data_IF_807965887195
#
_entry.id   IF_807965887195
#
_cell.length_a   1.000
_cell.length_b   1.000
_cell.length_c   1.000
_cell.angle_alpha   90.00
_cell.angle_beta   90.00
_cell.angle_gamma   90.00
#
_symmetry.space_group_name_H-M   'P 1'
#
loop_
_entity.id
_entity.type
_entity.pdbx_description
1 polymer ?
#
# COMPACT_ATOMS: atom_id res chain seq x y z
N UNK A 1 -34.63 -5.00 4.42
CA UNK A 1 -33.94 -5.78 4.72
C UNK A 1 -32.68 -5.13 4.03
N UNK A 2 -32.79 -4.63 2.34
CA UNK A 2 -31.59 -4.11 1.61
C UNK A 2 -31.60 -2.66 1.71
N UNK A 3 -32.27 -1.72 2.70
CA UNK A 3 -31.40 -0.72 2.78
C UNK A 3 -30.62 -0.63 4.37
N UNK A 4 -30.51 -2.04 5.45
CA UNK A 4 -29.96 -2.44 6.02
C UNK A 4 -28.34 -2.68 5.85
N UNK A 5 -28.38 -3.35 4.36
CA UNK A 5 -27.13 -3.97 3.44
C UNK A 5 -26.58 -3.14 2.94
N UNK A 6 -27.30 -1.94 2.75
CA UNK A 6 -26.66 -0.97 1.76
C UNK A 6 -25.68 -0.25 3.06
N UNK A 7 -26.77 -0.10 3.81
CA UNK A 7 -25.82 1.46 5.33
C UNK A 7 -24.67 0.27 5.44
N UNK A 8 -24.97 -1.25 5.82
CA UNK A 8 -23.79 -2.07 6.58
C UNK A 8 -22.12 -2.18 5.62
N UNK A 9 -22.68 -2.22 4.52
CA UNK A 9 -21.45 -1.62 2.79
C UNK A 9 -20.85 -0.69 3.24
N UNK A 10 -21.76 0.55 3.12
CA UNK A 10 -20.96 1.88 3.37
C UNK A 10 -20.31 1.99 4.53
N UNK A 11 -20.77 1.40 5.91
CA UNK A 11 -20.21 1.74 7.29
C UNK A 11 -18.83 0.72 6.48
N UNK A 12 -18.76 -0.35 6.17
CA UNK A 12 -17.54 -1.40 6.33
C UNK A 12 -16.26 -0.96 5.11
N UNK A 13 -17.47 -0.22 4.15
CA UNK A 13 -16.11 0.44 3.06
C UNK A 13 -15.35 2.34 3.55
N UNK A 14 -15.73 2.18 4.85
CA UNK A 14 -14.96 3.47 5.71
C UNK A 14 -14.07 3.51 6.85
N UNK A 15 -14.08 2.26 6.99
CA UNK A 15 -12.95 1.44 7.57
C UNK A 15 -12.05 0.96 7.24
N UNK A 16 -12.24 0.65 6.24
CA UNK A 16 -11.81 0.03 5.36
C UNK A 16 -10.06 0.49 5.28
N UNK A 17 -8.80 0.59 5.62
CA UNK A 17 -7.65 1.20 5.53
C UNK A 17 -7.38 1.39 4.04
N UNK A 18 -6.46 2.86 3.26
CA UNK A 18 -6.77 3.37 2.77
C UNK A 18 -5.57 3.25 2.18
N UNK A 19 -5.47 2.47 1.15
CA UNK A 19 -4.11 2.20 -0.21
C UNK A 19 -4.52 3.02 -1.26
N UNK A 20 -3.85 4.32 -1.43
CA UNK A 20 -4.46 5.07 -2.92
C UNK A 20 -3.41 4.34 -3.91
N UNK A 21 -4.65 4.16 -4.79
CA UNK A 21 -4.23 3.89 -6.13
C UNK A 21 -4.10 5.26 -6.68
N UNK A 22 -3.06 5.41 -7.74
CA UNK A 22 -2.13 6.35 -8.34
C UNK A 22 -2.03 6.42 -9.72
N UNK A 23 -1.90 7.66 -10.25
CA UNK A 23 -1.65 7.35 -11.72
C UNK A 23 -0.29 7.72 -12.02
N UNK A 24 0.40 8.05 -10.79
CA UNK A 24 1.84 7.85 -10.72
C UNK A 24 2.39 8.11 -9.59
N UNK A 25 3.36 7.70 -9.38
CA UNK A 25 4.18 7.81 -7.91
C UNK A 25 4.54 8.61 -7.42
N UNK A 26 4.37 10.17 -8.08
CA UNK A 26 4.52 11.47 -7.07
C UNK A 26 4.42 11.89 -6.16
N UNK A 27 3.81 11.30 -5.10
CA UNK A 27 3.67 10.82 -3.90
C UNK A 27 3.93 10.26 -2.83
N UNK A 28 4.55 9.31 -3.66
CA UNK A 28 5.28 8.33 -2.76
C UNK A 28 6.67 7.90 -3.39
N UNK A 29 6.82 8.59 -4.57
CA UNK A 29 8.23 8.25 -5.44
C UNK A 29 9.16 7.97 -4.61
N UNK A 30 9.70 8.58 -2.96
CA UNK A 30 10.66 8.66 -2.14
C UNK A 30 11.37 7.57 -1.99
N UNK A 31 9.81 6.17 -1.81
CA UNK A 31 10.69 5.06 -1.63
C UNK A 31 11.52 4.35 -2.74
N UNK A 32 11.44 4.46 -3.52
CA UNK A 32 12.48 4.24 -4.25
C UNK A 32 13.81 4.38 -4.39
N UNK A 33 14.55 3.70 -4.99
CA UNK A 33 16.05 4.08 -5.39
C UNK A 33 15.98 5.01 -5.85
N UNK A 34 16.90 6.24 -5.34
CA UNK A 34 17.13 7.73 -6.47
C UNK A 34 15.47 8.12 -7.03
N UNK A 35 14.69 7.58 -6.16
CA UNK A 35 12.95 8.44 -6.63
C UNK A 35 13.00 7.99 -7.72
N UNK A 36 13.13 6.82 -8.52
CA UNK A 36 13.05 6.01 -9.87
C UNK A 36 12.21 4.94 -9.87
N UNK A 37 11.31 4.95 -10.57
CA UNK A 37 9.85 3.67 -11.02
C UNK A 37 10.86 2.59 -11.46
N UNK A 38 10.73 1.05 -10.90
CA UNK A 38 10.93 -0.19 -11.53
C UNK A 38 10.74 0.43 -13.07
N UNK A 39 11.60 -0.31 -14.30
CA UNK A 39 11.51 -0.31 -15.43
C UNK A 39 10.89 -2.09 -15.14
N UNK A 40 10.72 -1.88 -16.59
CA UNK A 40 10.58 -4.01 -17.13
C UNK A 40 9.72 -4.58 -16.95
N UNK A 41 8.19 -4.30 -16.06
CA UNK A 41 7.42 -4.73 -15.57
C UNK A 41 6.45 -4.21 -16.25
N UNK A 42 5.02 -5.05 -15.62
CA UNK A 42 3.91 -4.59 -16.25
C UNK A 42 3.21 -3.47 -16.54
N UNK A 43 3.15 -2.75 -17.00
CA UNK A 43 2.73 -1.48 -17.57
C UNK A 43 1.59 -1.06 -16.89
N UNK A 44 0.57 -2.33 -17.12
CA UNK A 44 -0.84 -2.05 -16.76
C UNK A 44 -0.93 -2.51 -15.04
N UNK A 45 0.09 -2.40 -14.45
CA UNK A 45 0.08 -2.83 -13.04
C UNK A 45 -0.39 -1.75 -12.68
N UNK A 46 -1.22 -1.37 -11.56
CA UNK A 46 -1.61 -0.64 -10.64
C UNK A 46 -0.19 0.07 -9.87
N UNK A 47 -0.39 1.34 -9.62
CA UNK A 47 0.70 2.13 -8.97
C UNK A 47 -0.50 2.47 -7.62
N UNK A 48 0.40 2.06 -6.22
CA UNK A 48 -0.34 2.38 -4.99
C UNK A 48 0.86 2.74 -3.65
N UNK A 49 0.10 3.68 -3.84
CA UNK A 49 0.67 4.80 -2.46
C UNK A 49 0.44 4.52 -1.23
N UNK A 50 0.96 3.18 -0.10
CA UNK A 50 0.61 2.31 0.68
C UNK A 50 0.50 3.46 1.88
N UNK A 51 -0.62 3.54 2.46
CA UNK A 51 -0.76 4.27 4.04
C UNK A 51 -1.66 3.96 4.82
N UNK A 52 -1.62 3.74 6.30
CA UNK A 52 -2.46 3.71 7.10
C UNK A 52 -3.62 4.65 7.18
N UNK A 53 -4.64 4.91 7.66
CA UNK A 53 -6.12 5.74 7.20
C UNK A 53 -5.44 6.70 6.79
N UNK A 54 -5.03 7.75 8.29
CA UNK A 54 -5.02 9.13 8.65
C UNK A 54 -3.16 9.06 8.15
N UNK A 55 -1.83 7.95 8.19
CA UNK A 55 -0.68 8.35 8.16
C UNK A 55 0.06 9.45 6.75
N UNK A 56 0.95 9.09 6.66
CA UNK A 56 1.91 9.73 5.85
C UNK A 56 2.45 8.10 5.22
N UNK A 57 2.84 8.03 3.97
CA UNK A 57 2.85 7.04 2.73
C UNK A 57 4.01 6.13 3.59
N UNK A 58 3.88 4.87 3.71
CA UNK A 58 5.20 3.90 3.91
C UNK A 58 6.14 3.25 3.08
N UNK A 59 5.36 2.85 2.15
CA UNK A 59 6.14 2.66 1.25
C UNK A 59 5.67 2.22 -0.34
N UNK A 60 5.79 2.01 -1.72
CA UNK A 60 5.15 1.96 -2.63
C UNK A 60 4.96 0.50 -3.21
N UNK A 61 4.15 0.32 -3.78
CA UNK A 61 3.62 -0.75 -5.03
C UNK A 61 3.46 -0.70 -5.95
N UNK A 62 4.21 -2.00 -7.14
CA UNK A 62 3.38 -1.90 -8.15
C UNK A 62 2.60 -3.10 -7.88
N UNK A 63 1.25 -3.35 -8.08
CA UNK A 63 0.45 -4.74 -8.45
C UNK A 63 0.19 -4.61 -9.65
N UNK A 64 -0.13 -6.04 -10.04
CA UNK A 64 -0.70 -6.99 -10.76
C UNK A 64 -1.97 -7.43 -10.31
N UNK A 65 -3.18 -7.06 -11.10
CA UNK A 65 -4.42 -7.23 -10.66
C UNK A 65 -4.61 -8.45 -11.12
N UNK A 66 -4.38 -8.57 -12.72
CA UNK A 66 -4.02 -9.99 -13.43
C UNK A 66 -3.83 -11.17 -12.65
N UNK A 67 -2.75 -11.45 -11.66
CA UNK A 67 -1.98 -12.14 -11.07
C UNK A 67 -1.76 -12.09 -9.40
N UNK A 68 -2.76 -11.23 -9.25
CA UNK A 68 -3.07 -10.46 -7.51
C UNK A 68 -1.97 -10.88 -6.93
N UNK A 69 -0.76 -10.01 -7.02
CA UNK A 69 0.46 -9.93 -6.58
C UNK A 69 0.71 -8.81 -6.62
N UNK A 70 1.56 -8.71 -5.76
CA UNK A 70 2.79 -7.39 -6.40
C UNK A 70 3.90 -7.68 -6.96
N UNK A 71 4.07 -7.11 -8.18
CA UNK A 71 5.08 -7.26 -9.10
C UNK A 71 6.77 -6.49 -8.13
N UNK A 72 6.06 -5.59 -7.58
CA UNK A 72 7.71 -4.53 -6.86
C UNK A 72 7.03 -4.10 -5.70
N UNK A 73 7.67 -3.80 -4.52
CA UNK A 73 7.55 -3.12 -3.66
C UNK A 73 8.47 -2.09 -3.35
N UNK A 74 8.62 -0.85 -2.60
CA UNK A 74 9.90 -0.25 -2.60
C UNK A 74 9.56 0.31 -1.45
N UNK A 75 10.73 0.29 0.37
CA UNK A 75 10.52 0.94 0.84
C UNK A 75 12.00 1.41 2.01
N UNK A 76 11.86 2.39 2.75
CA UNK A 76 13.32 2.89 3.10
C UNK A 76 13.36 2.31 4.50
N UNK A 77 14.23 1.57 4.51
CA UNK A 77 14.61 1.43 6.02
C UNK A 77 15.15 2.59 6.97
N UNK A 78 14.57 2.77 7.96
CA UNK A 78 15.08 3.47 9.53
C UNK A 78 16.26 2.83 10.12
N UNK A 79 17.37 3.19 9.87
CA UNK A 79 18.29 2.80 10.77
C UNK A 79 18.14 2.98 11.91
N UNK A 80 17.83 3.69 12.85
CA UNK A 80 17.67 4.13 13.91
C UNK A 80 16.46 2.85 14.72
N UNK A 81 15.83 2.57 13.68
CA UNK A 81 14.76 1.64 14.20
C UNK A 81 15.57 -0.03 14.61
N UNK A 82 16.48 -0.19 14.37
CA UNK A 82 17.53 -1.29 14.66
C UNK A 82 17.26 -1.92 15.84
N UNK A 83 17.26 -0.90 16.84
CA UNK A 83 17.15 -1.48 18.36
C UNK A 83 15.87 -1.75 19.08
N UNK A 84 14.84 -1.48 18.20
CA UNK A 84 13.44 -1.19 18.08
C UNK A 84 12.79 -2.54 17.03
N UNK A 85 13.13 -2.58 15.53
CA UNK A 85 12.81 -3.58 14.70
C UNK A 85 13.02 -4.80 15.01
N UNK A 86 12.72 -5.95 16.13
CA UNK A 86 12.29 -7.13 16.26
C UNK A 86 11.33 -7.57 15.56
N UNK A 87 11.39 -8.49 15.28
CA UNK A 87 10.44 -9.02 14.01
C UNK A 87 9.72 -9.52 15.33
N UNK A 88 8.41 -8.84 15.86
CA UNK A 88 7.39 -9.40 16.12
C UNK A 88 6.61 -10.53 15.52
N UNK A 89 6.06 -11.56 16.56
CA UNK A 89 5.27 -12.32 16.20
C UNK A 89 3.67 -12.45 15.78
N UNK A 90 3.05 -10.91 16.01
CA UNK A 90 2.31 -10.36 15.24
C UNK A 90 2.38 -10.66 13.60
N UNK A 91 1.24 -11.38 12.60
CA UNK A 91 1.56 -10.86 11.18
C UNK A 91 0.12 -9.67 10.97
N UNK A 92 0.86 -8.93 10.53
CA UNK A 92 -0.23 -7.75 10.00
C UNK A 92 -0.57 -8.01 8.48
N UNK A 93 -1.75 -8.55 8.62
CA UNK A 93 -2.25 -8.31 7.44
C UNK A 93 -2.40 -6.65 6.59
N UNK A 94 -2.12 -6.19 5.58
CA UNK A 94 -2.32 -5.06 4.70
C UNK A 94 -3.84 -5.02 4.38
N UNK A 95 -4.11 -3.69 5.32
CA UNK A 95 -5.42 -3.48 5.10
C UNK A 95 -6.02 -3.15 3.61
N UNK A 96 -6.46 -3.85 3.01
CA UNK A 96 -7.06 -3.81 1.37
C UNK A 96 -8.15 -2.12 1.47
#
# INVERSE_FOLDING_TARGET
MFVLGLFTCVLLSAFSAQAKVVTSFDECKEFFYKDTEPGGMDQNAKKICQKLQFDSYHYATLYSVHHRIPLYSAYKFDPDCSNTAGRTYNWHVEPQ
#
